data_IF_259055513953
#
_entry.id   IF_259055513953
#
_cell.length_a   1.000
_cell.length_b   1.000
_cell.length_c   1.000
_cell.angle_alpha   90.00
_cell.angle_beta   90.00
_cell.angle_gamma   90.00
#
_symmetry.space_group_name_H-M   'P 1'
#
loop_
_entity.id
_entity.type
_entity.pdbx_description
1 polymer ?
#
# COMPACT_ATOMS: atom_id res chain seq x y z
N UNK A 1 10.46 -4.40 -12.00
CA UNK A 1 9.35 -3.01 -13.02
C UNK A 1 8.40 -2.27 -11.77
N UNK A 2 8.98 -0.62 -12.04
CA UNK A 2 8.35 0.16 -11.48
C UNK A 2 7.11 0.47 -11.85
N UNK A 3 6.01 1.14 -11.08
CA UNK A 3 4.60 1.20 -10.77
C UNK A 3 4.64 2.46 -12.28
N UNK A 4 5.24 2.99 -12.95
CA UNK A 4 5.41 3.78 -13.97
C UNK A 4 4.97 3.07 -15.56
N UNK A 5 6.14 2.22 -15.05
CA UNK A 5 6.26 1.13 -16.53
C UNK A 5 5.25 0.22 -16.72
N UNK A 6 4.62 -0.25 -15.60
CA UNK A 6 3.54 -0.77 -15.84
C UNK A 6 2.10 -0.50 -15.88
N UNK A 7 2.08 0.78 -15.71
CA UNK A 7 1.06 1.79 -16.46
C UNK A 7 1.31 1.82 -17.84
N UNK A 8 2.19 2.50 -18.56
CA UNK A 8 2.92 2.51 -19.67
C UNK A 8 2.57 1.09 -20.55
N UNK A 9 3.25 0.09 -20.32
CA UNK A 9 3.18 -1.07 -20.87
C UNK A 9 1.38 -1.73 -21.10
N UNK A 10 0.67 -1.38 -19.68
CA UNK A 10 -0.51 -2.19 -20.09
C UNK A 10 -1.44 -0.90 -20.83
N UNK A 11 -0.94 0.38 -21.06
CA UNK A 11 -1.91 1.33 -21.73
C UNK A 11 -1.31 0.77 -23.18
N UNK A 12 -0.27 0.72 -23.55
CA UNK A 12 0.03 0.42 -24.71
C UNK A 12 -0.61 -0.89 -25.17
N UNK A 13 -0.28 -1.70 -24.21
CA UNK A 13 -0.79 -3.23 -24.73
C UNK A 13 -2.65 -2.88 -25.11
N UNK A 14 -2.95 -2.15 -23.98
CA UNK A 14 -4.69 -1.46 -24.73
C UNK A 14 -4.37 -0.55 -26.06
N UNK A 15 -3.57 -0.43 -26.49
CA UNK A 15 -3.86 0.21 -27.80
C UNK A 15 -4.12 1.82 -27.69
N UNK A 16 -4.19 2.35 -26.54
CA UNK A 16 -4.47 3.86 -26.34
C UNK A 16 -3.48 4.67 -25.84
N UNK A 17 -3.32 5.77 -25.72
CA UNK A 17 -2.35 7.09 -25.76
C UNK A 17 -2.35 7.80 -24.38
N UNK A 18 -1.15 8.43 -24.06
CA UNK A 18 -1.13 9.26 -22.76
C UNK A 18 -2.42 9.98 -22.76
N UNK A 19 -2.51 10.63 -24.20
CA UNK A 19 -3.72 11.87 -24.16
C UNK A 19 -5.05 10.87 -24.00
N UNK A 20 -5.63 9.95 -24.26
CA UNK A 20 -6.61 8.63 -24.42
C UNK A 20 -6.95 8.68 -22.43
N UNK A 21 -6.09 7.67 -22.32
CA UNK A 21 -5.84 7.95 -21.15
C UNK A 21 -6.23 8.84 -19.76
N UNK A 22 -5.35 9.87 -20.24
CA UNK A 22 -5.81 11.38 -19.04
C UNK A 22 -6.99 11.91 -19.39
N UNK A 23 -7.99 11.84 -20.77
CA UNK A 23 -9.17 12.12 -21.02
C UNK A 23 -10.11 11.14 -20.12
N UNK A 24 -9.63 10.29 -20.05
CA UNK A 24 -10.75 8.87 -19.73
C UNK A 24 -10.52 9.01 -18.16
N UNK A 25 -9.73 9.27 -17.15
CA UNK A 25 -9.19 9.87 -15.81
C UNK A 25 -9.33 11.08 -15.35
N UNK A 26 -9.77 12.13 -16.52
CA UNK A 26 -9.47 13.63 -16.30
C UNK A 26 -8.81 13.92 -16.16
N UNK A 27 -7.67 14.16 -16.21
CA UNK A 27 -6.46 14.57 -15.72
C UNK A 27 -5.73 15.17 -17.04
N UNK A 28 -4.41 15.58 -16.57
CA UNK A 28 -4.12 16.27 -18.08
C UNK A 28 -2.92 15.08 -18.56
N UNK A 29 -2.74 15.25 -19.55
CA UNK A 29 -1.27 14.16 -20.39
C UNK A 29 -0.38 14.33 -19.64
N UNK A 30 0.11 15.43 -19.29
CA UNK A 30 1.51 15.91 -18.48
C UNK A 30 1.54 14.95 -17.15
N UNK A 31 0.37 14.52 -16.49
CA UNK A 31 0.14 13.92 -14.86
C UNK A 31 0.22 12.38 -15.67
N UNK A 32 0.05 12.52 -16.44
CA UNK A 32 0.27 10.50 -17.36
C UNK A 32 1.55 10.37 -17.00
N UNK A 33 2.14 11.25 -17.85
CA UNK A 33 3.40 10.53 -18.18
C UNK A 33 4.11 10.87 -17.32
N UNK A 34 4.07 11.76 -16.24
CA UNK A 34 4.47 11.95 -14.70
C UNK A 34 4.91 10.63 -14.07
N UNK A 35 3.51 10.21 -14.32
CA UNK A 35 3.24 8.74 -13.48
C UNK A 35 4.51 8.06 -14.01
N UNK A 36 4.09 7.61 -15.55
CA UNK A 36 5.02 6.55 -16.45
C UNK A 36 6.37 7.00 -16.27
N UNK A 37 7.31 7.89 -15.75
CA UNK A 37 8.21 8.39 -15.69
C UNK A 37 8.85 8.38 -13.88
N UNK A 38 7.84 8.02 -13.46
CA UNK A 38 8.15 7.93 -11.96
C UNK A 38 8.32 8.96 -11.49
N UNK A 39 7.71 10.21 -11.78
CA UNK A 39 8.25 11.13 -11.60
C UNK A 39 7.06 11.37 -10.65
N UNK A 40 6.30 11.26 -10.60
CA UNK A 40 5.11 11.04 -9.25
C UNK A 40 4.35 9.79 -9.68
N UNK A 41 3.48 9.46 -8.49
CA UNK A 41 2.46 8.37 -8.33
C UNK A 41 1.25 8.56 -7.96
N UNK A 42 0.80 7.68 -9.09
CA UNK A 42 -1.28 8.30 -8.80
C UNK A 42 -1.36 7.73 -7.17
N UNK A 43 -2.24 8.25 -6.80
CA UNK A 43 -2.86 7.57 -5.32
C UNK A 43 -3.76 6.24 -5.99
N UNK A 44 -4.02 5.35 -4.70
CA UNK A 44 -4.46 3.97 -4.84
C UNK A 44 -6.24 4.40 -5.39
N UNK A 45 -7.16 5.27 -5.29
CA UNK A 45 -7.95 5.46 -6.11
C UNK A 45 -7.83 5.51 -7.62
N UNK A 46 -6.49 5.78 -7.67
CA UNK A 46 -6.37 6.56 -8.98
C UNK A 46 -5.65 5.33 -9.91
N UNK A 47 -5.02 4.62 -9.26
CA UNK A 47 -4.72 3.22 -9.59
C UNK A 47 -6.07 2.22 -10.18
N UNK A 48 -6.84 2.13 -8.70
CA UNK A 48 -7.92 1.58 -9.25
C UNK A 48 -8.64 2.17 -10.33
N UNK A 49 -8.80 3.54 -10.73
CA UNK A 49 -9.66 4.09 -11.91
C UNK A 49 -8.63 3.36 -13.34
N UNK A 50 -7.58 3.66 -13.30
CA UNK A 50 -6.51 3.24 -14.50
C UNK A 50 -6.36 1.92 -14.56
N UNK A 51 -6.92 0.98 -13.63
CA UNK A 51 -7.03 -0.58 -13.94
C UNK A 51 -8.36 -0.93 -14.72
N UNK A 52 -9.23 -0.59 -13.98
CA UNK A 52 -10.91 -0.44 -14.52
C UNK A 52 -10.30 -0.03 -15.82
N UNK A 53 -9.83 0.93 -16.32
CA UNK A 53 -9.83 1.43 -17.60
C UNK A 53 -9.12 0.42 -18.83
N UNK A 54 -8.20 -0.37 -18.13
CA UNK A 54 -6.90 -0.81 -18.96
C UNK A 54 -7.59 -2.28 -18.44
N UNK A 55 -8.65 -3.10 -17.91
CA UNK A 55 -9.39 -4.05 -18.04
C UNK A 55 -8.38 -4.97 -17.20
N UNK A 56 -7.56 -4.48 -15.84
CA UNK A 56 -6.69 -5.43 -15.43
C UNK A 56 -7.24 -4.87 -13.99
N UNK A 57 -6.57 -6.24 -12.82
CA UNK A 57 -6.69 -5.97 -11.68
C UNK A 57 -5.18 -5.16 -11.07
N UNK A 58 -5.68 -4.22 -10.14
CA UNK A 58 -5.02 -3.53 -9.79
C UNK A 58 -3.17 -3.99 -8.92
N UNK A 59 -3.54 -4.75 -8.76
CA UNK A 59 -2.74 -5.72 -8.41
C UNK A 59 -1.18 -5.33 -9.41
N UNK A 60 -1.77 -5.47 -10.61
CA UNK A 60 -0.96 -5.69 -11.84
C UNK A 60 -0.08 -4.25 -12.19
N UNK A 61 -0.45 -3.12 -11.05
CA UNK A 61 0.04 -1.82 -11.44
C UNK A 61 0.73 -1.41 -10.80
N UNK A 62 0.42 -1.76 -9.59
CA UNK A 62 1.31 -1.63 -7.92
C UNK A 62 2.76 -2.50 -8.12
N UNK A 63 3.56 -2.08 -7.60
CA UNK A 63 4.85 -2.37 -7.11
C UNK A 63 4.37 -2.85 -5.89
N UNK A 64 5.50 -4.10 -5.40
CA UNK A 64 4.91 -4.27 -4.24
C UNK A 64 4.86 -3.25 -3.01
N UNK A 65 5.87 -2.08 -3.13
CA UNK A 65 5.82 -1.73 -1.78
C UNK A 65 4.08 -1.06 -1.61
N UNK A 66 3.44 -0.55 -2.91
CA UNK A 66 2.37 0.09 -2.80
C UNK A 66 1.37 -1.08 -2.36
N UNK A 67 1.19 -2.04 -2.62
CA UNK A 67 0.57 -3.34 -2.46
C UNK A 67 0.97 -3.69 -0.55
N UNK A 68 2.05 -3.38 -0.24
CA UNK A 68 1.92 -3.60 1.04
C UNK A 68 1.72 -2.09 1.82
N UNK A 69 1.60 -1.02 1.32
CA UNK A 69 1.55 0.20 2.20
C UNK A 69 -0.51 0.19 1.77
N UNK A 70 -0.66 -0.47 0.62
CA UNK A 70 -2.44 -0.52 0.67
C UNK A 70 -2.82 -1.63 1.42
N UNK A 71 -2.10 -2.62 2.24
CA UNK A 71 -2.70 -3.34 3.17
C UNK A 71 -3.29 -2.52 4.24
N UNK A 72 -2.19 -1.65 4.66
CA UNK A 72 -2.17 -1.34 5.70
C UNK A 72 -3.01 0.35 6.02
N UNK A 73 -3.07 0.99 4.22
CA UNK A 73 -3.94 1.96 4.45
C UNK A 73 -5.62 1.37 4.77
N UNK A 74 -5.34 0.03 3.57
CA UNK A 74 -6.67 -0.24 3.44
C UNK A 74 -7.36 -1.07 4.89
N UNK A 75 -6.92 -0.72 6.56
CA UNK A 75 -7.25 -1.46 7.04
C UNK A 75 -7.38 -0.12 8.18
N UNK A 76 -6.83 0.80 7.79
CA UNK A 76 -7.08 2.20 8.89
C UNK A 76 -8.18 2.88 7.94
N UNK A 77 -8.63 2.73 6.91
CA UNK A 77 -9.52 3.46 5.94
C UNK A 77 -10.73 4.15 6.75
N UNK A 78 -11.31 3.37 7.64
CA UNK A 78 -12.30 3.65 8.87
C UNK A 78 -12.00 4.29 9.73
N UNK A 79 -10.63 4.30 9.89
CA UNK A 79 -10.73 5.33 11.32
C UNK A 79 -10.11 6.69 11.68
N UNK A 80 -10.93 6.89 12.67
CA UNK A 80 -10.80 8.51 13.05
C UNK A 80 -9.89 8.72 13.86
N UNK A 81 -8.86 9.79 13.59
CA UNK A 81 -7.77 9.75 14.37
C UNK A 81 -6.53 10.99 13.84
N UNK A 82 -6.67 12.10 14.47
CA UNK A 82 -6.08 13.45 14.11
C UNK A 82 -4.21 13.84 14.28
N UNK A 83 -4.14 12.49 14.79
CA UNK A 83 -2.63 11.68 14.73
C UNK A 83 -2.49 10.55 14.59
N UNK A 84 -2.19 10.29 13.43
CA UNK A 84 -2.34 8.87 13.41
C UNK A 84 -0.80 8.15 13.44
N UNK A 85 -0.12 9.16 12.88
CA UNK A 85 1.25 8.94 13.45
C UNK A 85 1.92 8.56 14.68
N UNK A 86 1.19 9.80 15.35
CA UNK A 86 1.89 10.07 17.00
C UNK A 86 1.07 8.74 17.42
N UNK A 87 -0.54 8.19 17.23
CA UNK A 87 -1.23 7.78 17.85
C UNK A 87 -0.38 5.70 17.64
N UNK A 88 0.40 5.82 16.55
CA UNK A 88 0.74 4.57 15.90
C UNK A 88 1.92 4.44 16.82
N UNK A 89 2.83 5.38 16.70
CA UNK A 89 3.60 5.26 17.53
C UNK A 89 3.79 5.08 19.18
N UNK A 90 2.45 5.79 19.84
CA UNK A 90 2.56 4.77 20.93
C UNK A 90 2.52 3.73 20.96
N UNK A 91 0.88 3.32 20.55
CA UNK A 91 0.82 1.96 20.40
C UNK A 91 1.52 0.85 20.28
N UNK A 92 2.89 1.54 19.23
CA UNK A 92 3.70 0.11 18.79
C UNK A 92 4.83 0.05 20.58
N UNK A 93 4.83 0.78 20.97
CA UNK A 93 5.56 1.00 22.36
C UNK A 93 4.76 0.03 23.35
N UNK A 94 3.49 0.16 22.82
CA UNK A 94 2.76 -1.06 24.05
C UNK A 94 2.90 -2.89 23.51
N UNK A 95 3.75 -2.38 22.85
CA UNK A 95 3.98 -4.65 21.65
C UNK A 95 4.93 -4.92 22.50
N UNK A 96 4.90 -6.70 22.88
CA UNK A 96 6.31 -7.08 22.46
C UNK A 96 7.49 -6.53 21.38
N UNK A 97 8.62 -7.07 22.09
CA UNK A 97 9.72 -6.30 20.42
C UNK A 97 9.57 -7.43 19.83
N UNK A 98 9.16 -8.55 19.55
CA UNK A 98 8.79 -9.00 18.08
C UNK A 98 7.99 -8.64 17.23
N UNK A 99 6.58 -8.73 18.11
CA UNK A 99 5.22 -7.93 17.16
C UNK A 99 5.79 -6.96 17.15
N UNK A 100 6.33 -6.01 17.36
CA UNK A 100 6.84 -4.61 17.11
C UNK A 100 7.87 -4.64 16.03
N UNK A 101 8.58 -5.21 16.36
CA UNK A 101 9.92 -5.66 14.93
C UNK A 101 8.72 -6.05 13.68
N UNK A 102 8.37 -7.02 13.91
CA UNK A 102 7.78 -7.43 12.41
C UNK A 102 6.85 -6.27 11.94
N UNK A 103 5.82 -5.90 12.38
CA UNK A 103 5.04 -4.74 12.02
C UNK A 103 6.01 -3.65 11.55
N UNK A 104 6.99 -2.83 12.28
CA UNK A 104 8.13 -2.04 11.53
C UNK A 104 8.70 -2.61 10.48
N UNK A 105 9.02 -3.99 10.35
CA UNK A 105 10.01 -4.54 9.11
C UNK A 105 9.10 -4.60 7.70
N UNK A 106 7.78 -4.69 8.32
CA UNK A 106 6.86 -4.49 7.10
C UNK A 106 6.30 -3.57 6.55
N UNK A 107 5.93 -2.59 7.34
CA UNK A 107 5.10 -1.40 6.99
C UNK A 107 6.17 -0.48 6.79
N UNK A 108 6.95 0.14 7.59
CA UNK A 108 8.38 0.83 7.13
C UNK A 108 9.04 0.59 6.44
N UNK A 109 10.02 -0.67 6.59
CA UNK A 109 11.03 -0.98 5.57
C UNK A 109 10.71 -1.93 4.64
N UNK A 110 9.34 -1.95 4.26
CA UNK A 110 8.32 -2.38 3.08
C UNK A 110 9.43 -4.23 2.78
N UNK A 111 9.54 -5.23 4.02
CA UNK A 111 9.78 -6.13 3.72
C UNK A 111 8.87 -7.15 3.20
N UNK A 112 9.23 -8.27 2.49
CA UNK A 112 7.94 -9.33 2.20
C UNK A 112 7.93 -10.19 3.46
N UNK A 113 6.93 -10.83 3.70
CA UNK A 113 6.46 -11.92 4.39
C UNK A 113 7.49 -13.03 4.58
N UNK A 114 8.40 -13.45 3.65
CA UNK A 114 9.29 -14.24 3.29
C UNK A 114 10.11 -13.99 3.99
N UNK A 115 10.97 -12.30 3.77
CA UNK A 115 12.15 -12.34 4.10
C UNK A 115 12.03 -12.11 6.06
N UNK A 116 10.76 -11.23 6.31
CA UNK A 116 10.50 -11.56 7.87
C UNK A 116 11.23 -12.61 8.24
N UNK A 117 9.89 -13.82 7.71
CA UNK A 117 9.90 -15.38 8.21
C UNK A 117 11.61 -15.39 8.40
N UNK A 118 12.23 -15.37 7.58
CA UNK A 118 13.86 -16.25 7.21
C UNK A 118 14.50 -15.34 8.50
N UNK A 119 14.32 -13.81 8.94
CA UNK A 119 15.13 -13.34 10.06
C UNK A 119 14.85 -13.81 11.29
N UNK A 120 13.34 -14.09 11.38
CA UNK A 120 13.13 -14.48 12.87
C UNK A 120 13.00 -16.35 13.27
N UNK A 121 13.46 -17.02 11.89
CA UNK A 121 13.16 -18.08 11.87
C UNK A 121 11.62 -18.82 12.35
N UNK A 122 10.71 -18.24 12.09
CA UNK A 122 9.40 -18.54 11.70
C UNK A 122 8.86 -18.83 10.05
N UNK A 123 7.66 -19.21 10.36
CA UNK A 123 7.19 -19.68 8.99
C UNK A 123 6.30 -18.21 8.45
N UNK A 124 5.61 -17.75 6.94
CA UNK A 124 5.24 -16.86 6.70
C UNK A 124 3.62 -17.00 7.12
N UNK A 125 3.51 -17.96 7.38
CA UNK A 125 2.03 -17.94 7.81
C UNK A 125 1.85 -17.33 9.50
N UNK A 126 2.68 -17.78 10.27
CA UNK A 126 3.22 -17.14 11.33
C UNK A 126 3.39 -15.56 11.07
N UNK A 127 4.21 -15.26 10.82
CA UNK A 127 4.34 -13.69 10.16
C UNK A 127 2.55 -13.37 9.62
N UNK A 128 2.36 -13.08 9.35
CA UNK A 128 0.75 -12.80 8.74
C UNK A 128 -0.32 -12.72 9.68
N UNK A 129 -0.22 -14.08 10.97
CA UNK A 129 -0.70 -14.27 12.15
C UNK A 129 -0.82 -13.32 13.20
N UNK A 130 0.85 -12.74 13.06
CA UNK A 130 1.43 -11.55 13.50
C UNK A 130 0.53 -10.27 13.77
N UNK A 131 0.97 -10.21 11.95
CA UNK A 131 0.87 -8.88 11.54
C UNK A 131 -1.19 -8.52 11.53
N UNK A 132 -1.58 -9.59 11.26
CA UNK A 132 -3.44 -9.69 11.44
C UNK A 132 -4.14 -9.22 12.99
N UNK A 133 -3.04 -9.89 13.64
CA UNK A 133 -3.32 -9.89 15.31
C UNK A 133 -3.11 -8.02 15.49
N UNK A 134 -1.81 -7.67 15.36
CA UNK A 134 -1.37 -6.31 15.63
C UNK A 134 -2.16 -5.53 15.03
N UNK A 135 -2.47 -5.72 14.06
CA UNK A 135 -3.48 -4.33 13.12
C UNK A 135 -4.79 -4.28 14.07
N UNK A 136 -5.21 -5.80 14.40
CA UNK A 136 -6.73 -5.33 14.96
C UNK A 136 -6.57 -4.95 16.35
N UNK A 137 -5.64 -5.28 17.00
CA UNK A 137 -4.97 -4.09 18.81
C UNK A 137 -4.93 -3.47 18.36
N UNK A 138 -4.05 -2.53 16.70
CA UNK A 138 -4.51 -1.25 16.77
C UNK A 138 -5.33 -0.27 16.86
N UNK A 139 -6.19 -1.36 15.95
CA UNK A 139 -7.99 -0.91 15.36
C UNK A 139 -8.27 -0.46 16.48
N UNK A 140 -8.56 -1.76 17.43
CA UNK A 140 -9.07 -1.41 19.08
C UNK A 140 -8.35 -0.08 19.71
N UNK A 141 -7.06 0.11 19.87
CA UNK A 141 -6.57 0.74 20.83
C UNK A 141 -6.70 2.31 20.60
N UNK A 142 -7.35 2.26 18.75
CA UNK A 142 -7.48 3.78 18.63
C UNK A 142 -8.97 4.08 18.90
N UNK A 143 -10.24 3.40 18.54
CA UNK A 143 -11.16 2.83 19.36
C UNK A 143 -11.34 3.44 20.96
N UNK A 144 -10.64 2.98 21.81
CA UNK A 144 -10.75 3.02 22.89
C UNK A 144 -9.90 4.27 23.08
N UNK A 145 -9.25 5.37 22.60
CA UNK A 145 -8.41 6.27 22.71
C UNK A 145 -9.87 7.70 22.20
N UNK A 146 -10.55 6.81 21.30
CA UNK A 146 -11.88 7.68 21.02
C UNK A 146 -12.77 8.37 21.68
N UNK A 147 -12.76 7.70 23.14
CA UNK A 147 -13.92 7.31 23.87
C UNK A 147 -13.55 8.69 25.21
#
# INVERSE_FOLDING_TARGET
MLTGQRIADLRTKSGITQEQLAEKLYVSREMVSKWERDISQPDYSMVEKIAEILSVSSDKIMSRNDAILNELYSFLSDTDSNDLMKDLNDFLSTLNLRDRSVFIRRYYYLESNSTIAENYGISESNVRTILMRTRKKFKKYLKEMSL
#
